data_IF_013778412997
#
_entry.id   IF_013778412997
#
_cell.length_a   1.000
_cell.length_b   1.000
_cell.length_c   1.000
_cell.angle_alpha   90.00
_cell.angle_beta   90.00
_cell.angle_gamma   90.00
#
_symmetry.space_group_name_H-M   'P 1'
#
loop_
_entity.id
_entity.type
_entity.pdbx_description
1 polymer ?
#
# COMPACT_ATOMS: atom_id res chain seq x y z
N UNK A 1 -12.22 -18.13 47.79
CA UNK A 1 -11.37 -18.26 46.74
C UNK A 1 -12.65 -18.35 45.57
N UNK A 2 -13.16 -17.12 44.45
CA UNK A 2 -13.92 -17.45 43.68
C UNK A 2 -12.81 -18.41 42.69
N UNK A 3 -14.28 -19.41 42.21
CA UNK A 3 -13.66 -20.02 40.82
C UNK A 3 -13.93 -19.34 40.10
N UNK A 4 -12.94 -18.76 39.39
CA UNK A 4 -12.99 -18.44 37.78
C UNK A 4 -13.58 -19.26 36.97
N UNK A 5 -14.85 -18.34 36.17
CA UNK A 5 -15.25 -19.36 35.34
C UNK A 5 -14.31 -19.87 34.15
N UNK A 6 -12.91 -20.07 34.37
CA UNK A 6 -12.11 -20.05 33.07
C UNK A 6 -11.79 -21.28 33.35
N UNK A 7 -11.52 -22.53 32.31
CA UNK A 7 -10.84 -23.30 32.71
C UNK A 7 -8.74 -23.22 32.68
N UNK A 8 -8.58 -24.08 33.06
CA UNK A 8 -6.87 -24.43 32.66
C UNK A 8 -6.11 -24.09 30.91
N UNK A 9 -6.91 -24.70 30.24
CA UNK A 9 -6.82 -24.51 28.90
C UNK A 9 -6.95 -22.96 28.49
N UNK A 10 -8.12 -22.65 29.26
CA UNK A 10 -8.76 -20.97 28.66
C UNK A 10 -7.68 -19.96 29.46
N UNK A 11 -6.83 -20.58 30.63
CA UNK A 11 -5.52 -19.43 31.09
C UNK A 11 -4.74 -19.58 29.76
N UNK A 12 -4.33 -20.67 29.41
CA UNK A 12 -3.49 -20.60 28.30
C UNK A 12 -3.77 -20.09 26.74
N UNK A 13 -5.03 -19.89 26.90
CA UNK A 13 -5.54 -19.03 25.39
C UNK A 13 -5.43 -18.10 25.55
N UNK A 14 -5.79 -17.12 26.85
CA UNK A 14 -5.43 -15.55 27.06
C UNK A 14 -4.36 -15.60 27.40
N UNK A 15 -2.98 -16.65 27.61
CA UNK A 15 -1.84 -15.79 27.75
C UNK A 15 -1.01 -15.93 26.43
N UNK A 16 -1.40 -16.77 25.81
CA UNK A 16 -0.98 -16.75 24.55
C UNK A 16 -1.49 -15.77 23.34
N UNK A 17 -2.71 -15.46 23.24
CA UNK A 17 -3.12 -14.49 23.23
C UNK A 17 -2.68 -12.92 23.30
N UNK A 18 -2.30 -12.45 24.61
CA UNK A 18 -1.53 -11.93 24.87
C UNK A 18 -0.19 -11.37 24.21
N UNK A 19 0.91 -12.51 24.70
CA UNK A 19 1.77 -12.86 24.09
C UNK A 19 1.69 -12.28 22.30
N UNK A 20 0.81 -13.02 21.47
CA UNK A 20 0.98 -13.28 20.29
C UNK A 20 1.01 -11.61 20.10
N UNK A 21 -0.40 -10.91 20.76
CA UNK A 21 -0.54 -9.49 20.12
C UNK A 21 0.45 -8.01 20.79
N UNK A 22 1.28 -8.78 21.78
CA UNK A 22 2.41 -7.74 22.09
C UNK A 22 3.70 -8.48 20.60
N UNK A 23 3.69 -9.43 20.23
CA UNK A 23 4.92 -9.97 19.28
C UNK A 23 4.17 -8.84 18.01
N UNK A 24 2.68 -8.63 18.07
CA UNK A 24 2.44 -8.19 16.87
C UNK A 24 2.83 -6.71 16.81
N UNK A 25 2.29 -6.13 17.97
CA UNK A 25 2.57 -4.42 18.55
C UNK A 25 3.64 -4.40 18.48
N UNK A 26 4.86 -5.13 18.88
CA UNK A 26 5.65 -4.99 18.64
C UNK A 26 7.11 -5.02 17.46
N UNK A 27 6.63 -6.01 16.88
CA UNK A 27 7.15 -6.65 15.56
C UNK A 27 6.45 -5.44 14.57
N UNK A 28 5.33 -4.97 14.34
CA UNK A 28 4.34 -3.97 13.61
C UNK A 28 5.61 -2.26 14.10
N UNK A 29 5.71 -2.11 15.14
CA UNK A 29 6.31 -0.62 15.45
C UNK A 29 7.76 -0.76 15.39
N UNK A 30 8.59 -1.67 15.75
CA UNK A 30 9.97 -1.51 15.27
C UNK A 30 10.83 -1.45 14.10
N UNK A 31 11.20 -0.97 13.78
CA UNK A 31 12.03 -0.75 12.17
C UNK A 31 12.77 -1.81 11.81
N UNK A 32 13.33 -2.61 12.37
CA UNK A 32 14.40 -3.78 12.29
C UNK A 32 13.81 -4.50 11.68
N UNK A 33 13.18 -4.30 10.01
CA UNK A 33 12.35 -5.21 9.27
C UNK A 33 13.18 -5.98 8.19
N UNK A 34 14.20 -5.01 7.75
CA UNK A 34 15.50 -5.01 6.76
C UNK A 34 16.55 -4.10 7.14
N UNK A 35 17.62 -5.16 7.27
CA UNK A 35 19.23 -4.72 7.86
C UNK A 35 19.95 -4.46 6.53
N UNK A 36 20.49 -3.22 6.46
CA UNK A 36 21.08 -2.70 5.45
C UNK A 36 22.19 -1.87 5.50
N UNK A 37 22.87 -1.33 4.65
CA UNK A 37 24.29 -0.81 4.64
C UNK A 37 24.50 0.24 3.64
N UNK A 38 24.65 1.65 4.41
CA UNK A 38 24.81 2.54 3.37
C UNK A 38 26.04 3.01 3.24
N UNK A 39 27.13 3.14 2.25
CA UNK A 39 28.65 3.98 2.37
C UNK A 39 28.96 5.23 1.93
N UNK A 40 29.03 6.02 3.16
CA UNK A 40 29.14 7.54 2.99
C UNK A 40 30.71 8.20 3.29
N UNK A 41 31.67 8.34 2.26
CA UNK A 41 32.80 8.94 2.71
C UNK A 41 34.18 7.88 3.28
N UNK A 42 33.21 6.78 2.64
CA UNK A 42 34.64 5.48 2.94
C UNK A 42 34.09 4.68 4.24
N UNK A 43 32.96 5.61 4.84
CA UNK A 43 32.46 4.31 5.82
C UNK A 43 31.04 3.99 6.01
N UNK A 44 31.09 2.84 6.47
CA UNK A 44 29.79 2.29 6.70
C UNK A 44 28.81 2.68 7.41
N UNK A 45 27.64 2.63 7.50
CA UNK A 45 26.58 2.60 8.49
C UNK A 45 25.41 1.76 8.23
N UNK A 46 24.60 0.92 9.13
CA UNK A 46 23.98 0.14 9.19
C UNK A 46 22.02 1.05 9.15
N UNK A 47 21.50 1.09 8.26
CA UNK A 47 20.49 1.76 7.42
C UNK A 47 18.94 0.34 8.39
N UNK A 48 18.12 0.76 9.20
CA UNK A 48 16.70 -0.03 9.58
C UNK A 48 15.56 0.06 8.65
N UNK A 49 15.04 -0.33 8.19
CA UNK A 49 13.96 -0.11 6.93
C UNK A 49 12.59 -0.82 8.00
N UNK A 50 11.57 -0.46 7.83
CA UNK A 50 10.46 -1.14 7.35
C UNK A 50 9.15 -0.61 6.92
N UNK A 51 8.17 -0.62 6.85
CA UNK A 51 7.08 -0.24 5.79
C UNK A 51 6.83 1.29 5.63
N UNK A 52 6.96 2.19 7.24
CA UNK A 52 6.43 3.28 7.61
C UNK A 52 7.45 3.99 7.71
N UNK A 53 8.70 3.28 8.75
CA UNK A 53 9.57 3.65 9.33
C UNK A 53 11.31 3.50 8.80
N UNK A 54 12.22 4.61 8.94
CA UNK A 54 13.50 4.33 8.23
C UNK A 54 14.32 5.11 9.64
N UNK A 55 15.60 4.13 10.16
CA UNK A 55 16.02 4.52 10.97
C UNK A 55 17.55 4.81 10.13
N UNK A 56 18.47 5.45 10.96
CA UNK A 56 20.00 5.89 9.98
C UNK A 56 19.87 6.29 8.79
N UNK A 57 19.57 7.75 7.99
CA UNK A 57 19.70 8.49 7.07
C UNK A 57 20.30 9.78 6.50
N UNK A 58 20.72 9.35 4.92
CA UNK A 58 21.42 10.93 4.90
C UNK A 58 20.72 11.83 5.19
N UNK A 59 21.23 12.75 5.54
CA UNK A 59 20.63 14.36 5.18
C UNK A 59 21.86 15.25 4.97
N UNK A 60 21.54 16.33 3.48
CA UNK A 60 22.43 16.90 3.42
C UNK A 60 22.83 18.23 4.00
N UNK A 61 23.66 18.36 4.80
CA UNK A 61 24.26 19.40 5.70
C UNK A 61 24.34 21.11 4.68
N UNK A 62 23.83 21.70 4.81
CA UNK A 62 23.91 22.73 3.66
C UNK A 62 24.42 23.90 4.12
N UNK A 63 25.27 24.05 5.59
CA UNK A 63 26.16 24.13 6.02
C UNK A 63 28.01 23.82 5.48
N UNK A 64 27.86 22.74 5.47
CA UNK A 64 28.86 21.74 5.45
C UNK A 64 29.37 21.34 3.54
N UNK A 65 27.81 21.51 2.84
CA UNK A 65 27.94 21.11 1.97
C UNK A 65 28.01 19.37 1.63
N UNK A 66 28.00 19.09 2.49
CA UNK A 66 28.13 17.30 2.80
C UNK A 66 26.73 16.74 3.04
N UNK A 67 27.09 15.54 2.70
CA UNK A 67 25.85 14.22 3.33
C UNK A 67 26.35 13.90 4.77
N UNK A 68 25.61 14.16 5.63
CA UNK A 68 25.90 13.24 6.72
C UNK A 68 24.95 12.57 7.30
N UNK A 69 24.93 11.07 7.89
CA UNK A 69 24.11 10.32 8.42
C UNK A 69 22.99 11.10 9.87
N UNK A 70 21.76 10.83 9.77
CA UNK A 70 21.30 10.91 11.03
C UNK A 70 20.82 10.03 11.33
N UNK A 71 21.47 9.58 12.85
CA UNK A 71 21.27 8.63 13.55
C UNK A 71 19.91 8.39 14.29
N UNK A 72 19.00 8.82 13.24
CA UNK A 72 17.65 8.92 14.07
C UNK A 72 16.50 7.97 13.56
N UNK A 73 15.48 7.61 14.00
CA UNK A 73 14.37 7.28 13.37
C UNK A 73 13.18 8.16 12.93
N UNK A 74 13.05 8.15 11.87
CA UNK A 74 11.94 9.37 11.01
C UNK A 74 10.70 8.02 10.79
N UNK A 75 9.38 8.59 10.73
CA UNK A 75 8.28 8.33 10.22
C UNK A 75 7.90 8.96 8.33
N UNK A 76 7.41 8.58 7.46
CA UNK A 76 6.82 9.53 6.42
C UNK A 76 5.54 10.45 7.27
N UNK A 77 5.41 11.32 6.75
CA UNK A 77 4.84 12.73 6.97
C UNK A 77 3.22 11.78 6.84
N UNK A 78 3.12 11.69 5.54
CA UNK A 78 1.68 11.18 4.93
C UNK A 78 2.02 10.01 4.69
N UNK A 79 0.80 8.94 4.54
CA UNK A 79 0.54 7.47 3.57
C UNK A 79 1.34 7.88 1.77
N UNK A 80 0.83 9.21 1.69
CA UNK A 80 1.10 8.89 -0.13
C UNK A 80 2.61 9.52 0.09
N UNK A 81 3.43 9.62 0.81
CA UNK A 81 4.31 9.40 0.68
C UNK A 81 5.48 8.12 0.95
N UNK A 82 5.08 7.48 1.04
CA UNK A 82 5.53 5.92 1.51
C UNK A 82 6.05 5.75 -0.23
N UNK A 83 6.91 4.90 -0.68
CA UNK A 83 7.36 4.54 -2.32
C UNK A 83 6.61 4.33 -3.06
N UNK A 84 6.60 2.75 -2.06
CA UNK A 84 5.54 1.58 -2.48
C UNK A 84 3.75 1.79 -2.45
N UNK A 85 3.41 1.67 -3.34
CA UNK A 85 1.67 1.59 -2.75
C UNK A 85 1.40 0.11 -1.85
N UNK A 86 2.52 -1.12 -2.22
CA UNK A 86 2.36 -2.16 -1.68
C UNK A 86 2.93 -2.08 -0.05
N UNK A 87 3.51 -0.85 0.19
CA UNK A 87 4.02 -0.89 1.56
C UNK A 87 2.82 -0.01 2.57
N UNK A 88 2.14 0.98 1.12
CA UNK A 88 0.82 1.70 1.91
C UNK A 88 0.30 0.64 2.21
N UNK A 89 -0.66 -0.40 1.53
CA UNK A 89 -1.48 -1.41 2.00
C UNK A 89 -1.22 -2.69 2.87
N UNK A 90 0.43 -3.03 3.31
CA UNK A 90 1.18 -3.58 4.05
C UNK A 90 0.74 -2.57 5.24
N UNK A 91 1.25 -1.96 5.75
CA UNK A 91 0.87 -0.71 6.70
C UNK A 91 -0.41 -0.96 7.31
N UNK A 92 -1.64 -0.25 6.60
CA UNK A 92 -2.64 -0.34 6.78
C UNK A 92 -3.79 -1.44 7.20
N UNK A 93 -2.84 -2.79 6.22
CA UNK A 93 -3.41 -4.36 6.86
C UNK A 93 -3.02 -4.63 8.35
N UNK A 94 -1.91 -4.43 8.34
CA UNK A 94 -0.75 -4.60 10.01
C UNK A 94 -1.28 -3.87 10.65
N UNK A 95 -1.38 -2.57 11.05
CA UNK A 95 -1.91 -1.37 11.63
C UNK A 95 -3.07 -1.97 12.60
N UNK A 96 -4.52 -2.10 11.15
CA UNK A 96 -5.78 -2.75 11.52
C UNK A 96 -6.29 -4.28 12.30
N UNK A 97 -5.34 -4.80 11.94
CA UNK A 97 -4.90 -6.25 12.65
C UNK A 97 -3.87 -6.14 13.85
N UNK A 98 -2.96 -5.18 14.09
CA UNK A 98 -2.41 -5.42 15.59
C UNK A 98 -3.61 -3.96 16.37
N UNK A 99 -4.02 -3.34 16.01
CA UNK A 99 -5.30 -2.49 16.88
C UNK A 99 -6.18 -3.29 17.21
N UNK A 100 -6.90 -4.24 16.37
CA UNK A 100 -7.70 -5.43 16.53
C UNK A 100 -7.33 -6.10 17.86
N UNK A 101 -6.69 -6.97 17.25
CA UNK A 101 -5.42 -7.28 18.64
C UNK A 101 -5.59 -6.93 19.71
N UNK A 102 -4.73 -5.73 19.70
CA UNK A 102 -4.99 -5.06 21.32
C UNK A 102 -6.42 -4.37 22.27
N UNK A 103 -7.28 -4.78 21.10
CA UNK A 103 -8.60 -4.49 21.55
C UNK A 103 -9.16 -5.71 22.14
N UNK A 104 -8.98 -6.53 21.89
CA UNK A 104 -9.31 -8.17 22.39
C UNK A 104 -8.26 -8.32 23.42
N UNK A 105 -7.05 -7.82 23.80
CA UNK A 105 -6.66 -7.78 24.92
C UNK A 105 -7.56 -6.85 26.31
N UNK A 106 -8.32 -5.86 25.59
CA UNK A 106 -8.84 -5.35 26.86
C UNK A 106 -9.89 -6.30 26.98
N UNK A 107 -10.68 -7.36 26.47
CA UNK A 107 -11.31 -7.95 26.87
C UNK A 107 -11.26 -9.19 27.60
N UNK A 108 -10.13 -9.74 27.06
CA UNK A 108 -9.46 -11.13 27.29
C UNK A 108 -9.21 -11.09 29.11
N UNK A 109 -8.42 -9.80 29.38
CA UNK A 109 -7.40 -9.48 31.00
C UNK A 109 -8.60 -9.34 31.86
N UNK A 110 -9.67 -8.88 31.60
CA UNK A 110 -11.31 -8.46 32.57
C UNK A 110 -11.44 -10.18 32.73
N UNK A 111 -11.21 -10.51 31.80
CA UNK A 111 -11.83 -12.03 31.78
C UNK A 111 -11.41 -13.54 32.72
N UNK A 112 -10.48 -12.86 33.24
CA UNK A 112 -9.24 -13.55 34.03
C UNK A 112 -9.80 -13.57 35.58
N UNK A 113 -10.33 -12.48 35.90
CA UNK A 113 -11.01 -12.19 37.03
C UNK A 113 -11.93 -12.23 37.31
N UNK A 114 -12.79 -11.58 36.30
CA UNK A 114 -14.36 -11.25 36.53
C UNK A 114 -14.89 -12.66 35.30
N UNK A 115 -16.28 -12.93 35.90
CA UNK A 115 -16.82 -14.30 35.54
C UNK A 115 -18.38 -13.39 34.83
N UNK A 116 -18.53 -14.59 33.90
CA UNK A 116 -19.36 -14.11 32.96
C UNK A 116 -18.91 -13.33 31.73
N UNK A 117 -18.03 -12.78 31.85
CA UNK A 117 -17.68 -12.10 30.24
C UNK A 117 -17.94 -12.92 28.94
N UNK A 118 -16.83 -14.64 29.37
CA UNK A 118 -16.61 -15.14 28.44
C UNK A 118 -17.78 -16.54 28.41
N UNK A 119 -18.82 -16.37 27.54
CA UNK A 119 -19.66 -17.10 27.25
C UNK A 119 -19.02 -18.12 26.06
N UNK A 120 -20.04 -18.98 25.70
CA UNK A 120 -19.49 -19.67 24.33
C UNK A 120 -19.78 -18.78 22.80
N UNK A 121 -20.42 -18.03 22.86
CA UNK A 121 -20.90 -17.07 22.04
C UNK A 121 -19.76 -16.31 21.66
N UNK A 122 -19.47 -15.60 22.99
CA UNK A 122 -18.17 -14.81 22.77
C UNK A 122 -16.84 -15.07 22.76
N UNK A 123 -16.34 -16.28 23.60
CA UNK A 123 -15.43 -16.99 23.05
C UNK A 123 -15.33 -17.17 21.01
N UNK A 124 -16.09 -17.45 20.37
CA UNK A 124 -16.45 -17.78 19.07
C UNK A 124 -16.12 -16.84 18.05
N UNK A 125 -16.57 -15.52 18.58
CA UNK A 125 -16.40 -14.24 18.47
C UNK A 125 -14.90 -13.91 18.20
N UNK A 126 -14.33 -13.61 19.68
CA UNK A 126 -13.29 -13.37 20.03
C UNK A 126 -11.81 -14.55 19.00
N UNK A 127 -12.68 -15.55 19.05
CA UNK A 127 -11.35 -16.51 18.22
C UNK A 127 -11.11 -15.89 16.34
N UNK A 128 -13.05 -15.46 15.93
CA UNK A 128 -13.08 -15.03 14.34
C UNK A 128 -12.15 -14.05 14.82
N UNK A 129 -12.29 -12.92 15.16
CA UNK A 129 -11.24 -11.67 15.44
C UNK A 129 -10.24 -12.11 15.56
N UNK A 130 -9.69 -13.28 16.42
CA UNK A 130 -8.11 -13.35 16.32
C UNK A 130 -7.52 -14.24 14.69
N UNK A 131 -8.49 -15.10 14.08
CA UNK A 131 -8.26 -15.63 12.72
C UNK A 131 -8.37 -14.29 11.76
N UNK A 132 -9.31 -13.09 12.04
CA UNK A 132 -8.97 -12.02 10.68
C UNK A 132 -8.01 -11.51 11.10
N UNK A 133 -7.48 -10.88 12.39
CA UNK A 133 -6.19 -10.24 12.86
C UNK A 133 -4.75 -10.66 12.26
N UNK A 134 -4.83 -12.60 12.20
CA UNK A 134 -3.70 -13.05 11.77
C UNK A 134 -3.93 -12.69 9.89
N UNK A 135 -4.86 -13.66 9.81
CA UNK A 135 -4.93 -13.25 8.38
C UNK A 135 -4.46 -12.09 7.43
N UNK A 136 -4.77 -10.84 8.05
CA UNK A 136 -4.58 -9.60 8.25
C UNK A 136 -3.07 -9.06 8.05
N UNK A 137 -2.48 -9.20 9.35
CA UNK A 137 -1.06 -9.64 9.32
C UNK A 137 -0.15 -10.30 8.46
N UNK A 138 -0.71 -11.63 7.90
CA UNK A 138 0.09 -12.44 7.14
C UNK A 138 -0.20 -11.77 5.36
N UNK A 139 -1.48 -11.36 5.26
CA UNK A 139 -1.55 -10.45 3.69
C UNK A 139 -0.32 -9.11 3.85
N UNK A 140 0.03 -8.58 4.98
CA UNK A 140 0.69 -7.21 4.82
C UNK A 140 2.24 -7.58 4.84
N UNK A 141 2.68 -8.92 5.96
CA UNK A 141 3.79 -9.57 5.31
C UNK A 141 4.12 -9.86 3.98
N UNK A 142 3.18 -10.69 3.60
CA UNK A 142 3.33 -10.67 2.25
C UNK A 142 3.56 -9.58 0.75
N UNK A 143 2.76 -8.38 1.18
CA UNK A 143 2.52 -7.33 0.58
C UNK A 143 4.14 -6.52 0.63
N UNK A 144 4.60 -6.61 1.81
CA UNK A 144 6.02 -6.13 2.35
C UNK A 144 7.00 -6.92 1.17
N UNK A 145 7.30 -8.14 1.06
CA UNK A 145 8.31 -7.83 -0.11
C UNK A 145 8.02 -7.50 -1.41
N UNK A 146 7.15 -7.11 -1.81
CA UNK A 146 6.61 -6.80 -3.54
C UNK A 146 7.22 -5.52 -3.56
N UNK A 147 7.69 -4.36 -2.73
CA UNK A 147 7.83 -3.53 -2.91
C UNK A 147 9.25 -3.37 -2.50
N UNK A 148 9.92 -4.19 -2.76
CA UNK A 148 11.73 -4.17 -2.28
C UNK A 148 12.30 -3.67 -3.49
N UNK A 149 11.85 -3.34 -4.55
CA UNK A 149 12.02 -2.94 -5.47
C UNK A 149 12.17 -1.34 -5.88
N UNK A 150 11.64 -0.99 -4.81
CA UNK A 150 12.10 0.48 -5.06
C UNK A 150 13.85 1.40 -4.42
N UNK A 151 13.62 2.12 -4.72
CA UNK A 151 14.87 2.59 -5.07
C UNK A 151 15.87 2.76 -3.53
N UNK A 152 14.89 3.12 -2.33
CA UNK A 152 15.33 3.37 -0.86
C UNK A 152 15.88 1.61 -0.78
N UNK A 153 15.22 0.78 -1.13
CA UNK A 153 15.69 -0.70 -0.65
C UNK A 153 17.58 -0.67 -1.20
N UNK A 154 16.90 -0.49 -2.86
CA UNK A 154 18.40 -0.56 -3.91
C UNK A 154 19.64 0.37 -3.42
N UNK A 155 19.32 1.28 -2.94
CA UNK A 155 20.36 1.92 -2.57
C UNK A 155 21.05 1.46 -1.24
N UNK A 156 20.02 0.16 0.00
CA UNK A 156 20.73 0.22 1.00
C UNK A 156 20.75 -1.19 0.94
N UNK A 157 20.39 -1.95 -0.22
CA UNK A 157 20.68 -3.30 -0.43
C UNK A 157 21.44 -3.94 -1.45
N UNK A 158 21.84 -2.85 -2.41
CA UNK A 158 22.74 -2.84 -3.68
C UNK A 158 21.04 -3.05 -4.64
N UNK A 159 21.94 -3.11 -6.11
CA UNK A 159 20.98 -2.97 -7.08
C UNK A 159 20.14 -4.51 -7.83
N UNK A 160 20.63 -5.12 -7.49
CA UNK A 160 19.99 -6.48 -7.01
C UNK A 160 18.80 -6.56 -6.51
N UNK A 161 18.69 -6.12 -5.69
CA UNK A 161 17.60 -6.04 -4.99
C UNK A 161 16.19 -5.67 -5.60
N UNK A 162 14.81 -6.47 -5.91
CA UNK A 162 14.03 -7.10 -6.93
C UNK A 162 12.89 -7.04 -5.70
N UNK A 163 11.45 -7.65 -6.69
CA UNK A 163 10.70 -7.89 -5.28
C UNK A 163 10.60 -9.17 -4.88
N UNK A 164 10.92 -9.44 -3.74
CA UNK A 164 11.17 -10.74 -3.02
C UNK A 164 12.37 -11.33 -2.93
N UNK A 165 13.68 -10.40 -3.47
CA UNK A 165 14.64 -10.78 -3.56
C UNK A 165 15.60 -9.68 -2.63
N UNK A 166 15.99 -9.79 -1.90
CA UNK A 166 16.48 -8.91 -0.97
C UNK A 166 17.61 -8.18 -1.09
N UNK A 167 18.83 -8.72 -1.97
CA UNK A 167 19.99 -8.41 -2.51
C UNK A 167 20.55 -8.89 -1.45
N UNK A 168 22.01 -7.33 -1.27
CA UNK A 168 22.57 -7.91 -0.06
C UNK A 168 22.39 -7.06 1.41
N UNK A 169 20.99 -7.20 1.60
CA UNK A 169 20.68 -6.98 2.82
C UNK A 169 20.01 -7.86 3.90
N UNK A 170 20.29 -8.08 5.28
CA UNK A 170 19.43 -9.29 5.95
C UNK A 170 17.81 -8.91 6.54
N UNK A 171 17.14 -9.55 6.63
CA UNK A 171 15.74 -9.79 7.06
C UNK A 171 16.17 -9.44 8.86
N UNK A 172 15.31 -8.67 9.27
CA UNK A 172 15.72 -8.24 10.86
C UNK A 172 14.39 -8.82 11.38
N UNK A 173 14.96 -8.90 12.86
CA UNK A 173 13.93 -9.93 13.82
C UNK A 173 12.56 -9.54 14.23
N UNK A 174 12.43 -8.06 14.16
CA UNK A 174 11.14 -7.84 14.20
C UNK A 174 9.77 -8.35 13.21
N UNK A 175 10.54 -8.05 11.65
CA UNK A 175 9.61 -9.09 10.96
C UNK A 175 9.48 -10.48 11.19
N UNK A 176 10.61 -11.13 11.71
CA UNK A 176 10.30 -12.64 12.21
C UNK A 176 9.07 -12.77 13.15
N UNK A 177 9.21 -12.22 14.18
CA UNK A 177 8.12 -12.11 15.38
C UNK A 177 6.90 -11.05 15.11
N UNK A 178 6.75 -10.38 14.06
CA UNK A 178 5.64 -10.19 13.23
C UNK A 178 5.14 -11.87 12.68
N UNK A 179 6.11 -12.48 11.99
CA UNK A 179 5.61 -13.90 11.61
C UNK A 179 5.49 -14.84 12.65
N UNK A 180 5.64 -14.92 13.84
CA UNK A 180 5.54 -15.51 15.22
C UNK A 180 4.45 -15.37 15.56
N UNK A 181 4.51 -13.88 15.72
CA UNK A 181 2.88 -13.56 16.22
C UNK A 181 1.89 -14.14 15.59
N UNK A 182 1.61 -13.81 14.23
CA UNK A 182 0.90 -13.57 13.69
C UNK A 182 0.23 -15.70 13.33
N UNK A 183 1.28 -16.47 13.55
CA UNK A 183 1.01 -17.95 13.63
C UNK A 183 0.49 -18.38 15.08
N UNK A 184 1.07 -17.56 15.91
CA UNK A 184 0.61 -17.70 17.23
C UNK A 184 -1.21 -17.14 17.42
N UNK A 185 -1.54 -16.04 16.49
CA UNK A 185 -2.88 -15.60 17.04
C UNK A 185 -3.59 -16.83 16.26
N UNK A 186 -3.38 -17.04 14.98
CA UNK A 186 -4.36 -18.30 13.91
C UNK A 186 -4.21 -19.47 14.80
N UNK A 187 -3.28 -19.78 15.71
CA UNK A 187 -3.74 -20.95 16.37
C UNK A 187 -4.41 -20.57 18.18
N UNK A 188 -4.51 -19.30 18.42
CA UNK A 188 -5.35 -19.17 19.45
C UNK A 188 -6.77 -18.97 18.81
N UNK A 189 -7.07 -18.55 17.43
CA UNK A 189 -8.35 -18.34 16.95
C UNK A 189 -9.19 -20.09 16.98
N UNK A 190 -8.09 -20.88 16.17
CA UNK A 190 -8.26 -22.11 16.17
C UNK A 190 -8.50 -22.71 17.37
N UNK A 191 -7.68 -22.40 18.45
CA UNK A 191 -8.47 -23.19 19.96
C UNK A 191 -9.46 -22.77 20.40
N UNK A 192 -10.03 -21.68 20.35
CA UNK A 192 -10.86 -21.00 20.61
C UNK A 192 -12.46 -21.38 19.82
N UNK A 193 -12.49 -21.41 18.63
CA UNK A 193 -12.99 -21.78 17.88
C UNK A 193 -13.46 -23.33 17.86
N UNK A 194 -12.26 -24.62 18.47
CA UNK A 194 -12.19 -26.06 18.80
C UNK A 194 -12.82 -25.93 19.91
N UNK A 195 -12.39 -24.83 20.64
CA UNK A 195 -13.47 -25.17 22.57
C UNK A 195 -14.61 -25.08 22.30
N UNK A 196 -14.98 -24.40 21.41
CA UNK A 196 -16.64 -23.77 21.44
C UNK A 196 -17.48 -25.06 21.05
N UNK A 197 -16.40 -25.49 20.10
CA UNK A 197 -17.42 -26.80 19.59
C UNK A 197 -17.47 -28.62 20.22
N UNK A 198 -16.72 -28.14 21.26
CA UNK A 198 -16.28 -29.60 22.26
C UNK A 198 -17.57 -29.38 23.55
N UNK A 199 -18.13 -27.99 23.65
CA UNK A 199 -19.16 -27.56 24.59
C UNK A 199 -20.14 -27.76 24.40
N UNK A 200 -20.63 -27.67 22.49
CA UNK A 200 -21.99 -28.62 21.74
C UNK A 200 -21.72 -29.86 22.03
N UNK A 201 -20.89 -30.72 22.25
CA UNK A 201 -21.42 -31.87 21.74
C UNK A 201 -21.75 -32.44 23.40
N UNK A 202 -21.26 -31.60 24.40
CA UNK A 202 -21.79 -32.38 25.97
C UNK A 202 -22.88 -32.01 26.26
N UNK A 203 -23.44 -30.55 25.79
CA UNK A 203 -24.76 -30.04 25.88
C UNK A 203 -25.69 -30.99 25.12
N UNK A 204 -25.76 -31.27 24.11
CA UNK A 204 -26.42 -32.37 23.43
C UNK A 204 -26.47 -33.89 24.12
N UNK A 205 -25.27 -34.33 24.17
CA UNK A 205 -25.21 -35.44 25.18
C UNK A 205 -25.92 -35.53 26.34
N UNK A 206 -25.99 -34.62 27.20
CA UNK A 206 -26.62 -34.58 28.62
C UNK A 206 -28.19 -34.18 28.49
N UNK A 207 -28.33 -33.71 26.90
CA UNK A 207 -30.10 -33.41 26.97
C UNK A 207 -30.61 -34.36 26.57
N UNK A 208 -29.72 -35.38 25.96
CA UNK A 208 -30.42 -36.48 25.29
C UNK A 208 -30.26 -37.48 26.41
N UNK A 209 -29.46 -37.85 27.57
CA UNK A 209 -29.91 -38.60 28.86
C UNK A 209 -31.06 -37.78 29.60
N UNK A 210 -31.37 -36.81 29.58
CA UNK A 210 -32.67 -35.97 30.21
C UNK A 210 -34.15 -36.80 29.31
N UNK A 211 -33.67 -37.11 28.35
CA UNK A 211 -35.33 -37.07 27.21
C UNK A 211 -34.91 -38.81 27.91
N UNK A 212 -34.19 -39.95 27.76
CA UNK A 212 -34.50 -41.14 28.19
C UNK A 212 -34.92 -41.52 29.63
N UNK A 213 -36.08 -40.88 30.08
CA UNK A 213 -37.01 -41.59 31.12
C UNK A 213 -37.71 -43.39 30.35
N UNK A 214 -37.79 -44.05 30.95
CA UNK A 214 -38.48 -45.25 30.41
C UNK A 214 -39.28 -45.21 30.01
N UNK A 215 -40.06 -45.39 28.92
CA UNK A 215 -41.42 -45.08 27.89
C UNK A 215 -41.56 -46.90 28.05
N UNK A 216 -41.95 -47.40 28.92
CA UNK A 216 -42.80 -48.96 28.34
C UNK A 216 -43.01 -49.34 26.58
N UNK A 217 -42.57 -50.95 26.91
CA UNK A 217 -42.80 -51.45 25.50
C UNK A 217 -44.08 -51.26 25.14
N UNK A 218 -44.04 -50.73 23.94
CA UNK A 218 -45.33 -51.11 22.60
C UNK A 218 -44.54 -51.62 21.65
N UNK A 219 -45.29 -52.51 21.18
CA UNK A 219 -44.95 -53.62 20.38
C UNK A 219 -44.63 -52.89 18.89
N UNK A 220 -44.00 -53.59 17.67
CA UNK A 220 -42.52 -53.75 16.69
C UNK A 220 -43.81 -54.71 15.41
N UNK A 221 -44.38 -53.89 14.62
CA UNK A 221 -44.20 -54.09 13.14
C UNK A 221 -43.34 -53.01 12.37
N UNK A 222 -42.07 -53.66 11.90
CA UNK A 222 -42.03 -53.84 10.68
C UNK A 222 -42.35 -53.09 9.28
N UNK A 223 -41.29 -51.88 9.17
CA UNK A 223 -41.19 -51.03 7.58
C UNK A 223 -39.61 -51.04 7.56
N UNK A 224 -38.98 -51.98 6.23
CA UNK A 224 -37.72 -52.07 5.91
C UNK A 224 -36.83 -50.76 5.59
N UNK A 225 -35.33 -51.05 5.60
CA UNK A 225 -34.22 -50.83 5.94
C UNK A 225 -34.10 -50.58 3.70
N UNK A 226 -32.64 -49.70 3.98
CA UNK A 226 -31.46 -49.24 2.90
C UNK A 226 -32.76 -48.01 1.62
N UNK A 227 -31.54 -47.19 1.61
CA UNK A 227 -30.77 -47.08 0.75
C UNK A 227 -29.97 -45.41 1.33
N UNK A 228 -28.92 -45.49 1.48
CA UNK A 228 -27.73 -45.02 0.91
C UNK A 228 -27.68 -43.64 0.68
N UNK A 229 -26.36 -43.13 0.94
CA UNK A 229 -25.46 -42.50 0.23
C UNK A 229 -25.90 -40.75 0.14
N UNK A 230 -24.80 -40.12 0.68
CA UNK A 230 -24.33 -38.15 0.25
C UNK A 230 -25.23 -37.73 -0.30
N UNK A 231 -25.35 -36.14 0.60
CA UNK A 231 -24.88 -35.42 -0.62
C UNK A 231 -24.43 -33.94 0.80
N UNK A 232 -23.12 -33.17 0.42
CA UNK A 232 -22.74 -32.08 0.45
C UNK A 232 -23.92 -30.82 -0.04
N UNK A 233 -24.23 -29.92 0.50
CA UNK A 233 -24.72 -28.46 -0.29
C UNK A 233 -24.41 -27.56 -0.01
N UNK A 234 -23.03 -27.31 0.36
CA UNK A 234 -21.97 -25.86 -0.20
C UNK A 234 -22.51 -25.50 -1.64
N UNK A 235 -22.40 -24.55 -1.86
CA UNK A 235 -22.64 -24.09 -3.13
C UNK A 235 -23.62 -24.13 -3.79
N UNK A 236 -24.41 -22.71 -3.86
CA UNK A 236 -25.76 -22.74 -5.39
C UNK A 236 -24.87 -21.63 -6.12
N UNK A 237 -24.31 -22.24 -7.24
CA UNK A 237 -24.23 -21.18 -8.41
C UNK A 237 -25.46 -21.95 -9.94
N UNK A 238 -25.94 -20.92 -9.74
CA UNK A 238 -26.61 -21.13 -11.72
C UNK A 238 -26.21 -20.40 -12.61
N UNK A 239 -26.65 -20.69 -13.74
CA UNK A 239 -25.60 -21.01 -15.20
C UNK A 239 -25.66 -20.00 -16.36
N UNK A 240 -24.83 -19.77 -17.00
CA UNK A 240 -24.31 -19.50 -18.51
C UNK A 240 -25.61 -20.24 -19.38
N UNK A 241 -26.53 -19.49 -20.16
CA UNK A 241 -26.88 -19.71 -21.61
C UNK A 241 -26.70 -18.94 -22.27
N UNK A 242 -26.16 -19.67 -23.32
CA UNK A 242 -25.28 -18.92 -24.57
C UNK A 242 -26.32 -20.28 -25.76
N UNK A 243 -27.48 -19.35 -26.86
CA UNK A 243 -27.43 -19.40 -28.15
C UNK A 243 -27.49 -18.65 -28.86
N UNK A 244 -26.37 -18.75 -30.23
CA UNK A 244 -26.40 -18.03 -31.27
C UNK A 244 -27.65 -16.88 -31.91
N UNK A 245 -26.91 -15.82 -32.59
CA UNK A 245 -26.63 -15.33 -33.97
C UNK A 245 -27.55 -15.05 -34.96
N UNK A 246 -28.32 -14.43 -35.46
CA UNK A 246 -27.86 -14.24 -37.33
C UNK A 246 -28.52 -12.98 -37.41
N UNK A 247 -27.88 -11.97 -38.08
CA UNK A 247 -27.80 -11.23 -39.69
C UNK A 247 -28.85 -9.88 -39.74
N UNK A 248 -28.93 -9.09 -40.03
CA UNK A 248 -28.05 -8.11 -41.11
C UNK A 248 -27.79 -6.51 -40.96
N UNK A 249 -26.80 -6.18 -41.40
CA UNK A 249 -26.61 -4.64 -42.55
C UNK A 249 -27.74 -4.01 -42.24
N UNK A 250 -27.48 -2.28 -41.92
CA UNK A 250 -27.90 -1.63 -42.94
C UNK A 250 -26.69 -0.45 -42.55
N UNK A 251 -26.54 -0.08 -43.53
CA UNK A 251 -26.18 1.17 -43.80
C UNK A 251 -26.23 2.67 -44.31
N UNK A 252 -25.94 3.49 -43.66
CA UNK A 252 -25.93 4.70 -44.11
C UNK A 252 -24.75 5.52 -44.33
N UNK A 253 -24.29 5.70 -45.55
CA UNK A 253 -23.40 6.80 -45.52
C UNK A 253 -23.78 8.11 -45.27
N UNK A 254 -23.20 9.22 -45.12
CA UNK A 254 -22.91 10.89 -45.07
C UNK A 254 -21.73 11.09 -45.49
N UNK A 255 -21.46 11.43 -46.77
CA UNK A 255 -20.41 12.48 -47.20
C UNK A 255 -20.68 13.97 -47.48
N UNK A 256 -19.48 14.48 -47.47
CA UNK A 256 -19.03 15.75 -47.74
C UNK A 256 -19.54 17.03 -46.24
N UNK A 257 -18.56 17.79 -45.91
CA UNK A 257 -17.78 18.03 -46.95
C UNK A 257 -15.97 18.45 -46.29
N UNK A 258 -15.28 18.71 -46.90
CA UNK A 258 -13.87 18.84 -46.36
C UNK A 258 -13.55 20.32 -46.07
N UNK A 259 -13.68 21.01 -45.43
CA UNK A 259 -12.96 21.76 -45.35
C UNK A 259 -11.82 21.79 -44.57
N UNK A 260 -10.84 21.54 -45.62
CA UNK A 260 -9.21 21.89 -44.91
C UNK A 260 -8.66 22.86 -44.69
N UNK A 261 -9.32 23.41 -43.24
CA UNK A 261 -8.65 23.87 -41.95
C UNK A 261 -7.36 23.28 -41.90
N UNK A 262 -6.42 23.68 -42.21
CA UNK A 262 -4.96 23.30 -41.89
C UNK A 262 -4.74 23.70 -40.65
N UNK A 263 -5.30 22.45 -39.57
CA UNK A 263 -4.73 22.52 -38.27
C UNK A 263 -3.80 22.94 -37.91
N UNK A 264 -3.14 23.61 -38.10
CA UNK A 264 -1.32 23.69 -37.35
C UNK A 264 -1.37 22.93 -36.00
N UNK A 265 -0.72 22.07 -36.51
CA UNK A 265 0.05 21.13 -35.58
C UNK A 265 0.77 22.17 -34.34
N UNK A 266 0.46 22.09 -33.10
CA UNK A 266 1.10 22.72 -32.05
C UNK A 266 2.73 22.21 -32.29
N UNK A 267 3.55 23.31 -32.45
CA UNK A 267 5.17 22.78 -32.74
C UNK A 267 5.50 23.03 -31.32
N UNK A 268 6.27 22.59 -30.67
CA UNK A 268 6.86 22.59 -29.78
C UNK A 268 8.58 22.24 -29.71
N UNK A 269 9.49 23.17 -28.26
CA UNK A 269 10.82 22.66 -28.74
C UNK A 269 10.73 20.98 -27.79
N UNK A 270 12.14 20.25 -28.71
CA UNK A 270 12.26 18.89 -28.28
C UNK A 270 13.69 18.74 -27.78
N UNK A 271 14.11 18.20 -26.74
CA UNK A 271 15.23 18.24 -26.20
C UNK A 271 15.33 17.61 -25.18
N UNK A 272 16.64 16.98 -24.50
CA UNK A 272 16.77 16.27 -23.46
C UNK A 272 18.04 16.76 -22.94
N UNK A 273 18.69 17.06 -21.74
CA UNK A 273 19.61 16.69 -21.02
C UNK A 273 19.78 16.50 -20.12
N UNK A 274 20.72 15.01 -19.36
CA UNK A 274 20.67 14.37 -18.06
C UNK A 274 22.07 14.21 -17.86
N UNK A 275 22.45 14.60 -16.36
CA UNK A 275 23.46 14.63 -15.90
C UNK A 275 24.14 13.46 -14.45
N UNK A 276 23.11 12.45 -15.10
CA UNK A 276 22.93 11.39 -14.13
C UNK A 276 23.84 10.69 -14.35
N UNK A 277 24.34 9.81 -13.92
CA UNK A 277 26.01 9.17 -13.97
C UNK A 277 25.79 8.13 -15.16
N UNK A 278 24.69 7.65 -14.74
CA UNK A 278 23.65 6.37 -15.76
C UNK A 278 24.14 6.62 -17.49
N UNK A 279 23.35 7.48 -17.54
CA UNK A 279 22.85 8.61 -18.57
C UNK A 279 24.20 8.98 -19.42
N UNK A 280 24.73 9.78 -18.57
CA UNK A 280 26.39 10.35 -19.26
C UNK A 280 26.88 8.59 -19.61
N UNK A 281 27.42 7.82 -19.39
CA UNK A 281 28.26 6.76 -19.16
C UNK A 281 27.65 6.12 -20.47
N UNK A 282 26.26 6.21 -20.70
CA UNK A 282 25.38 5.42 -22.32
C UNK A 282 25.04 6.67 -23.40
N UNK A 283 26.01 7.84 -23.25
CA UNK A 283 25.98 8.93 -24.13
C UNK A 283 24.36 8.62 -24.57
N UNK A 284 23.35 9.14 -23.71
CA UNK A 284 21.85 8.70 -24.22
C UNK A 284 21.18 10.14 -24.22
N UNK A 285 20.71 10.65 -25.72
CA UNK A 285 20.18 11.72 -25.79
C UNK A 285 20.30 12.84 -25.11
N UNK A 286 21.90 13.38 -25.26
CA UNK A 286 22.79 14.68 -24.79
C UNK A 286 22.67 15.47 -25.31
N UNK A 287 21.69 16.73 -25.34
CA UNK A 287 21.84 17.50 -25.56
C UNK A 287 21.99 19.12 -24.88
N UNK A 288 23.18 19.25 -24.78
CA UNK A 288 23.83 20.27 -23.73
C UNK A 288 22.51 22.13 -24.10
N UNK A 289 22.62 22.29 -24.86
CA UNK A 289 21.76 23.34 -25.62
C UNK A 289 20.13 23.07 -25.31
N UNK A 290 19.62 22.22 -24.58
CA UNK A 290 19.10 22.00 -23.79
C UNK A 290 18.72 22.79 -22.47
N UNK A 291 19.60 23.87 -21.78
CA UNK A 291 19.62 23.84 -20.01
C UNK A 291 19.51 25.72 -20.66
N UNK A 292 19.69 26.47 -21.52
CA UNK A 292 19.25 28.03 -21.36
C UNK A 292 18.44 28.32 -22.48
N UNK A 293 17.70 29.09 -22.28
CA UNK A 293 17.16 29.80 -23.44
C UNK A 293 17.28 30.56 -24.73
N UNK A 294 18.71 31.53 -24.26
CA UNK A 294 19.64 32.33 -25.25
C UNK A 294 20.12 31.43 -26.02
N UNK A 295 20.31 29.75 -25.78
CA UNK A 295 20.78 28.87 -27.31
C UNK A 295 19.70 28.28 -27.94
N UNK A 296 18.35 28.83 -27.50
CA UNK A 296 17.37 28.24 -28.75
C UNK A 296 17.08 29.55 -30.11
N UNK A 297 17.87 30.59 -29.89
CA UNK A 297 18.06 31.61 -30.90
C UNK A 297 19.09 31.13 -31.94
N UNK A 298 19.64 29.94 -31.88
CA UNK A 298 20.67 29.07 -32.95
C UNK A 298 19.62 27.91 -34.04
N UNK A 299 20.02 28.83 -35.45
CA UNK A 299 19.37 28.15 -36.41
C UNK A 299 18.53 26.41 -36.38
N UNK A 300 19.95 25.90 -35.44
CA UNK A 300 19.45 24.32 -35.27
C UNK A 300 18.48 23.79 -34.01
N UNK A 301 18.18 24.50 -33.01
CA UNK A 301 17.65 24.25 -32.05
C UNK A 301 16.46 23.08 -32.88
N UNK A 302 16.55 21.91 -31.57
CA UNK A 302 15.61 20.95 -32.35
C UNK A 302 14.07 21.33 -31.76
N UNK A 303 13.27 21.41 -32.82
CA UNK A 303 11.78 21.72 -32.69
C UNK A 303 11.02 20.42 -33.15
N UNK A 304 9.84 20.05 -33.14
CA UNK A 304 9.07 18.78 -33.19
C UNK A 304 7.52 19.33 -33.08
N UNK A 305 6.30 19.52 -34.45
CA UNK A 305 5.40 19.38 -34.29
C UNK A 305 4.90 18.36 -33.67
N UNK A 306 3.55 18.70 -32.98
CA UNK A 306 2.89 17.59 -32.00
C UNK A 306 1.85 16.94 -32.62
N UNK A 307 1.79 16.00 -32.18
CA UNK A 307 0.32 14.65 -32.68
C UNK A 307 -1.16 15.92 -32.28
N UNK A 308 -2.17 15.28 -33.09
CA UNK A 308 -3.25 16.30 -32.99
C UNK A 308 -4.09 15.65 -31.82
N UNK A 309 -3.12 14.68 -30.80
CA UNK A 309 -3.85 14.82 -28.85
C UNK A 309 -2.64 15.30 -27.99
N UNK A 310 -1.93 15.79 -29.15
CA UNK A 310 -0.96 16.43 -27.93
C UNK A 310 -1.49 17.99 -28.07
N UNK A 311 -2.11 18.94 -26.76
CA UNK A 311 -2.73 19.61 -26.91
C UNK A 311 -1.47 20.87 -26.12
N UNK A 312 -0.64 20.03 -25.45
CA UNK A 312 0.57 21.09 -24.98
C UNK A 312 2.03 20.45 -24.84
N UNK A 313 2.58 21.68 -25.11
CA UNK A 313 4.38 22.11 -25.03
C UNK A 313 4.39 22.20 -23.28
N UNK A 314 5.11 21.10 -22.88
CA UNK A 314 5.78 20.42 -21.63
C UNK A 314 7.32 20.72 -21.67
N UNK A 315 7.76 20.99 -20.29
CA UNK A 315 9.29 21.43 -19.90
C UNK A 315 8.85 20.67 -18.52
N UNK A 316 9.99 19.72 -18.40
CA UNK A 316 10.42 19.47 -16.89
C UNK A 316 11.83 19.47 -16.63
N UNK A 317 11.94 19.79 -15.64
CA UNK A 317 13.27 19.99 -14.92
C UNK A 317 12.96 19.10 -13.34
N UNK A 318 14.40 18.50 -13.71
CA UNK A 318 14.44 17.22 -12.09
C UNK A 318 15.82 18.28 -11.67
N UNK A 319 15.97 18.68 -10.10
CA UNK A 319 16.83 18.84 -9.30
C UNK A 319 16.97 17.53 -8.43
N UNK A 320 18.27 17.51 -8.01
CA UNK A 320 18.55 17.07 -6.18
C UNK A 320 19.27 17.90 -5.53
N UNK A 321 18.17 17.40 -4.46
CA UNK A 321 18.61 18.79 -3.29
C UNK A 321 19.02 19.82 -4.06
N UNK A 322 18.74 20.61 -4.94
CA UNK A 322 18.84 22.20 -5.47
C UNK A 322 19.73 21.60 -6.78
N UNK A 323 20.33 21.25 -6.58
CA UNK A 323 21.35 20.48 -8.06
C UNK A 323 20.49 20.50 -9.36
N UNK A 324 20.76 21.12 -10.40
CA UNK A 324 20.20 20.37 -11.78
C UNK A 324 20.80 18.99 -12.12
N UNK A 325 19.46 18.19 -12.56
CA UNK A 325 20.04 16.90 -12.52
C UNK A 325 19.53 16.54 -14.18
N UNK A 326 18.48 16.75 -14.43
CA UNK A 326 17.58 16.70 -16.31
C UNK A 326 17.15 18.14 -16.60
N UNK A 327 16.78 18.06 -17.79
CA UNK A 327 15.84 19.04 -17.83
C UNK A 327 15.48 18.85 -19.51
N UNK A 328 14.13 18.12 -19.86
CA UNK A 328 13.25 17.76 -20.85
C UNK A 328 12.26 18.40 -21.64
N UNK A 329 12.36 18.46 -22.62
CA UNK A 329 11.09 19.29 -23.82
C UNK A 329 10.72 18.57 -24.54
N UNK A 330 9.41 18.42 -24.66
CA UNK A 330 8.67 17.63 -25.21
C UNK A 330 7.01 18.47 -25.42
N UNK A 331 6.01 17.68 -26.40
CA UNK A 331 4.69 17.61 -26.30
C UNK A 331 3.91 16.53 -25.60
N UNK A 332 3.12 17.18 -25.18
CA UNK A 332 2.06 16.20 -24.12
C UNK A 332 0.48 15.70 -24.45
N UNK A 333 -0.30 14.94 -24.53
CA UNK A 333 -1.51 14.96 -24.44
C UNK A 333 -2.15 15.69 -23.04
N UNK A 334 -1.67 15.34 -21.89
CA UNK A 334 -2.19 15.57 -20.39
C UNK A 334 -1.52 16.00 -19.68
N UNK A 335 -0.97 17.88 -19.98
CA UNK A 335 0.35 18.22 -18.82
C UNK A 335 -0.72 19.15 -17.49
N UNK A 336 -0.03 18.84 -16.44
CA UNK A 336 -0.46 19.76 -15.01
C UNK A 336 0.75 20.12 -14.59
N UNK A 337 0.68 21.45 -14.51
CA UNK A 337 1.24 22.01 -14.06
C UNK A 337 2.45 21.70 -12.46
N UNK A 338 3.25 21.32 -11.65
CA UNK A 338 3.38 21.00 -10.83
C UNK A 338 5.03 20.39 -10.44
N UNK A 339 5.07 20.96 -9.28
CA UNK A 339 6.25 20.70 -8.72
C UNK A 339 6.24 19.51 -7.37
N UNK A 340 7.07 18.24 -7.66
CA UNK A 340 6.57 17.35 -6.96
C UNK A 340 8.41 17.24 -6.22
N UNK A 341 8.42 17.05 -4.83
CA UNK A 341 9.30 16.64 -3.91
C UNK A 341 9.15 15.05 -3.53
N UNK A 342 9.98 14.68 -4.48
CA UNK A 342 10.54 12.53 -3.56
C UNK A 342 11.47 12.90 -2.97
N UNK A 343 11.61 11.79 -1.74
CA UNK A 343 12.95 11.67 -1.14
C UNK A 343 12.98 12.46 0.34
N UNK A 344 13.75 11.04 1.75
CA UNK A 344 13.76 11.71 2.71
C UNK A 344 15.37 12.06 2.76
N UNK A 345 15.80 13.01 2.69
CA UNK A 345 17.08 13.83 2.93
C UNK A 345 17.89 13.85 1.22
N UNK A 346 17.53 12.89 0.20
CA UNK A 346 17.60 13.48 -1.28
C UNK A 346 16.58 14.38 -1.72
N UNK A 347 16.23 15.68 -2.02
CA UNK A 347 14.95 16.33 -2.50
C UNK A 347 15.08 16.01 -4.16
N UNK A 348 14.27 15.12 -4.39
CA UNK A 348 14.51 14.78 -5.87
C UNK A 348 13.27 15.51 -6.40
N UNK A 349 13.43 16.94 -6.84
CA UNK A 349 12.59 17.93 -6.92
C UNK A 349 12.03 17.89 -8.51
N UNK A 350 10.70 17.46 -9.09
CA UNK A 350 11.01 17.28 -10.34
C UNK A 350 9.55 18.62 -10.46
N UNK A 351 10.16 19.50 -11.62
CA UNK A 351 9.20 20.23 -11.87
C UNK A 351 8.49 20.74 -13.44
N UNK A 352 7.36 20.41 -13.47
CA UNK A 352 6.50 19.89 -14.86
C UNK A 352 6.15 21.99 -15.38
N UNK A 353 6.47 22.40 -16.55
CA UNK A 353 5.46 23.02 -16.80
C UNK A 353 4.58 23.16 -18.36
N UNK A 354 3.49 23.81 -18.16
CA UNK A 354 2.89 23.69 -19.48
C UNK A 354 2.36 24.69 -20.29
N UNK A 355 2.37 24.27 -21.83
CA UNK A 355 1.43 25.75 -22.23
C UNK A 355 0.97 25.33 -23.63
N UNK A 356 0.43 26.01 -24.30
CA UNK A 356 -0.62 25.23 -25.00
C UNK A 356 -0.40 26.42 -26.30
N UNK A 357 0.65 27.17 -26.10
CA UNK A 357 1.04 27.92 -27.86
C UNK A 357 2.32 27.63 -28.51
N UNK A 358 2.51 27.63 -29.64
CA UNK A 358 4.02 27.29 -30.38
C UNK A 358 5.39 27.87 -29.61
N UNK A 359 5.81 26.97 -29.58
CA UNK A 359 7.33 27.01 -28.86
C UNK A 359 7.63 27.70 -27.42
N UNK A 360 5.78 27.66 -26.92
CA UNK A 360 5.96 28.22 -25.80
C UNK A 360 6.61 27.55 -24.64
N UNK A 361 7.29 26.29 -24.55
CA UNK A 361 8.10 25.66 -23.29
C UNK A 361 9.49 26.28 -23.20
N UNK A 362 9.65 26.96 -23.31
CA UNK A 362 11.06 28.04 -23.04
C UNK A 362 11.51 28.56 -21.68
N UNK A 363 10.76 27.69 -20.79
CA UNK A 363 11.27 28.26 -19.17
C UNK A 363 12.31 28.13 -18.96
N UNK A 364 13.18 28.53 -18.32
CA UNK A 364 14.24 28.70 -17.73
C UNK A 364 14.74 29.13 -15.93
N UNK A 365 15.32 28.68 -15.72
CA UNK A 365 16.01 29.30 -14.54
C UNK A 365 14.31 29.23 -13.09
N UNK A 366 14.62 30.30 -12.66
CA UNK A 366 13.79 30.96 -11.91
C UNK A 366 11.93 30.70 -11.65
N UNK A 367 11.66 30.80 -13.39
CA UNK A 367 10.42 30.56 -13.87
C UNK A 367 9.93 28.97 -13.58
N UNK A 368 10.44 27.91 -13.46
CA UNK A 368 10.22 26.60 -12.94
C UNK A 368 9.52 26.54 -11.69
N UNK A 369 10.07 27.68 -10.57
CA UNK A 369 9.78 27.36 -9.33
C UNK A 369 8.67 28.94 -8.64
N UNK A 370 7.89 29.56 -9.92
CA UNK A 370 7.17 30.57 -9.66
C UNK A 370 5.70 30.07 -9.28
N UNK A 371 5.13 30.08 -8.14
CA UNK A 371 3.83 29.39 -8.01
C UNK A 371 2.86 30.10 -9.19
N UNK A 372 2.43 29.27 -10.01
CA UNK A 372 1.03 29.34 -10.57
C UNK A 372 0.04 29.87 -10.20
N UNK A 373 0.25 31.64 -10.78
CA UNK A 373 -1.42 32.43 -10.20
C UNK A 373 -2.47 31.78 -10.72
N UNK A 374 -2.76 30.15 -10.33
CA UNK A 374 -3.85 29.86 -10.91
C UNK A 374 -4.79 30.31 -9.67
N UNK A 375 -5.24 31.77 -9.71
CA UNK A 375 -6.74 31.76 -8.49
C UNK A 375 -6.81 31.03 -7.56
N UNK A 376 -6.58 31.52 -6.29
CA UNK A 376 -7.52 31.40 -4.91
C UNK A 376 -8.73 31.43 -4.79
N UNK A 377 -9.37 30.40 -5.09
CA UNK A 377 -10.82 30.28 -5.52
C UNK A 377 -11.56 29.13 -4.92
N UNK A 378 -10.78 28.21 -3.97
CA UNK A 378 -11.65 26.64 -3.73
C UNK A 378 -11.17 26.79 -1.85
N UNK A 379 -11.22 28.13 -1.22
CA UNK A 379 -11.71 28.21 0.21
C UNK A 379 -12.74 28.59 0.85
N UNK A 380 -14.21 29.20 -0.22
CA UNK A 380 -15.47 29.30 0.01
C UNK A 380 -16.49 28.32 0.10
N UNK A 381 -16.00 26.83 -0.21
CA UNK A 381 -16.59 26.30 -0.72
C UNK A 381 -17.36 24.97 0.51
N UNK A 382 -16.09 24.78 1.33
CA UNK A 382 -16.47 23.58 2.69
C UNK A 382 -16.83 24.90 4.25
N UNK A 383 -16.94 25.62 3.69
CA UNK A 383 -17.34 26.30 5.23
C UNK A 383 -18.84 26.80 5.33
N UNK A 384 -19.65 27.03 4.47
CA UNK A 384 -20.94 26.72 3.92
C UNK A 384 -21.91 25.56 4.23
N UNK A 385 -21.12 24.35 3.87
CA UNK A 385 -21.98 23.30 4.46
C UNK A 385 -21.54 22.64 5.61
N UNK A 386 -20.75 23.49 6.61
CA UNK A 386 -20.67 22.61 8.23
C UNK A 386 -21.82 23.81 8.72
N UNK A 387 -21.84 25.19 8.15
CA UNK A 387 -22.77 26.39 9.02
C UNK A 387 -24.20 25.95 8.79
N UNK A 388 -24.31 24.92 7.69
CA UNK A 388 -26.08 24.34 7.46
C UNK A 388 -26.29 23.51 7.83
N UNK A 389 -25.73 22.02 8.59
CA UNK A 389 -25.79 20.90 9.36
C UNK A 389 -25.78 21.20 10.80
N UNK A 390 -25.64 22.06 11.14
CA UNK A 390 -25.61 22.81 12.80
C UNK A 390 -26.69 23.87 13.35
N UNK A 391 -27.60 23.74 11.82
CA UNK A 391 -28.69 24.09 12.08
C UNK A 391 -30.25 23.55 11.98
N UNK A 392 -30.07 22.43 12.25
CA UNK A 392 -31.59 21.73 11.99
C UNK A 392 -31.32 20.43 13.25
#
# INVERSE_FOLDING_TARGET
MQRTGLTWIGYWWVILSGLSSLCLLSGFYVPHWIIGQISLNGRFYTVYLSAFRRCNFPVFDQELLQFRIVNECGTYEDLAHIPSIYWQFSMLTMACASFLSLLLMFILIPACCLDNILNKQTAVLIGLVQVMSAVSISVGCILFPMGWDTQEVRDSCGTNADKFLLGDCELGWAYIILLVGAGLMLVCGALSVCGARSFRQKSWYNNQDAILQPCRQLKRDSFDAQALINNNLFIEDRPVGSVHSHLVRHSRQMVLLLLCSTVNGLECYFCRHSLRNKDVSEQIDQNPECMSFEMFSLQNFSRRGCSSREAYCVSRVVNLNGYFLEVARDCDENCKPMCTETGYGLGYTECTRCCTSDLCNNFDGRDYFLPNMVSSLVCGVTVIWVLLILNL
#
